data_IF_622453031196
#
_entry.id   IF_622453031196
#
_cell.length_a   1.000
_cell.length_b   1.000
_cell.length_c   1.000
_cell.angle_alpha   90.00
_cell.angle_beta   90.00
_cell.angle_gamma   90.00
#
_symmetry.space_group_name_H-M   'P 1'
#
loop_
_entity.id
_entity.type
_entity.pdbx_description
1 polymer ?
#
# COMPACT_ATOMS: atom_id res chain seq x y z
N UNK A 1 1.37 -0.91 52.17
CA UNK A 1 1.78 -0.09 51.47
C UNK A 1 3.05 0.17 50.91
N UNK A 2 4.39 -0.75 51.02
CA UNK A 2 5.41 -0.86 50.41
C UNK A 2 5.29 -1.25 49.10
N UNK A 3 4.74 -2.56 49.13
CA UNK A 3 4.52 -3.21 47.75
C UNK A 3 3.36 -3.37 47.29
N UNK A 4 2.37 -1.94 46.95
CA UNK A 4 1.56 -1.82 46.38
C UNK A 4 1.88 -0.61 45.55
N UNK A 5 3.21 0.33 45.41
CA UNK A 5 3.28 0.83 45.08
C UNK A 5 4.18 -0.10 43.75
N UNK A 6 5.41 -0.91 43.88
CA UNK A 6 5.81 -1.19 42.44
C UNK A 6 4.52 -2.23 41.59
N UNK A 7 3.40 -3.10 42.13
CA UNK A 7 2.65 -3.33 41.83
C UNK A 7 1.45 -2.65 40.94
N UNK A 8 1.16 -1.25 41.13
CA UNK A 8 1.24 -0.45 40.03
C UNK A 8 1.61 -0.03 39.11
N UNK A 9 2.43 0.48 39.57
CA UNK A 9 3.76 1.15 38.68
C UNK A 9 4.17 -0.34 37.32
N UNK A 10 3.76 -1.65 37.56
CA UNK A 10 4.00 -2.60 36.96
C UNK A 10 2.39 -3.03 35.73
N UNK A 11 1.37 -2.91 36.64
CA UNK A 11 0.09 -2.72 35.98
C UNK A 11 0.35 -2.03 35.26
N UNK A 12 0.74 -0.47 35.18
CA UNK A 12 0.58 0.69 34.25
C UNK A 12 1.25 0.77 32.97
N UNK A 13 2.68 -0.62 33.52
CA UNK A 13 3.42 -0.75 31.98
C UNK A 13 3.20 -2.12 31.65
N UNK A 14 2.09 -2.25 31.71
CA UNK A 14 1.69 -3.91 31.23
C UNK A 14 0.51 -3.47 30.11
N UNK A 15 -0.14 -2.36 30.61
CA UNK A 15 -1.72 -1.76 29.83
C UNK A 15 -0.73 -0.84 29.12
N UNK A 16 0.31 -0.21 29.23
CA UNK A 16 0.67 0.40 28.00
C UNK A 16 1.60 -0.12 27.18
N UNK A 17 2.40 -1.36 27.54
CA UNK A 17 2.46 -2.33 26.71
C UNK A 17 1.67 -3.00 25.77
N UNK A 18 0.71 -3.64 26.47
CA UNK A 18 -0.44 -3.83 25.80
C UNK A 18 -1.48 -2.91 24.45
N UNK A 19 -1.11 -1.68 24.97
CA UNK A 19 -1.83 -0.59 23.98
C UNK A 19 -0.87 -0.70 23.10
N UNK A 20 0.19 -0.53 22.99
CA UNK A 20 1.68 -0.61 22.30
C UNK A 20 1.47 -1.62 20.72
N UNK A 21 0.72 -3.00 21.62
CA UNK A 21 1.25 -4.32 20.82
C UNK A 21 -0.13 -4.58 19.61
N UNK A 22 -1.37 -3.43 19.88
CA UNK A 22 -2.42 -3.34 18.92
C UNK A 22 -2.01 -2.20 17.61
N UNK A 23 -1.31 -1.88 18.18
CA UNK A 23 -1.03 -0.69 16.83
C UNK A 23 -0.70 -1.65 15.73
N UNK A 24 -1.24 -1.69 14.63
CA UNK A 24 -0.80 -2.31 13.68
C UNK A 24 0.11 -1.44 12.82
N UNK A 25 1.25 -0.84 12.34
CA UNK A 25 1.72 -0.51 11.93
C UNK A 25 1.92 -0.76 10.58
N UNK A 26 1.23 -1.92 9.90
CA UNK A 26 1.26 -2.06 8.39
C UNK A 26 0.09 -1.52 7.37
N UNK A 27 -1.04 -0.77 8.81
CA UNK A 27 -1.95 -0.13 7.84
C UNK A 27 -1.54 0.98 7.28
N UNK A 28 -1.37 1.12 5.72
CA UNK A 28 -1.37 2.25 5.13
C UNK A 28 -2.25 2.83 4.35
N UNK A 29 -2.95 3.67 5.21
CA UNK A 29 -4.35 4.41 5.33
C UNK A 29 -4.03 4.96 4.12
N UNK A 30 -4.55 4.82 2.64
CA UNK A 30 -4.44 5.08 0.96
C UNK A 30 -5.50 6.86 1.33
N UNK A 31 -5.21 7.90 1.32
CA UNK A 31 -5.54 8.97 1.52
C UNK A 31 -6.42 9.05 -0.05
N UNK A 32 -6.28 8.48 -1.01
CA UNK A 32 -6.99 8.76 -2.41
C UNK A 32 -7.97 8.09 -2.57
N UNK A 33 -8.62 7.60 -1.38
CA UNK A 33 -10.00 6.27 -1.86
C UNK A 33 -11.11 7.69 -1.57
N UNK A 34 -12.18 7.62 -3.10
CA UNK A 34 -12.91 7.90 -3.89
C UNK A 34 -11.98 9.61 -4.49
N UNK A 35 -11.05 9.30 -4.41
CA UNK A 35 -10.14 10.67 -5.41
C UNK A 35 -10.30 10.00 -7.12
N UNK A 36 -10.00 11.57 -7.39
CA UNK A 36 -9.85 11.01 -9.61
C UNK A 36 -8.08 10.46 -9.23
N UNK A 37 -7.94 9.66 -9.96
CA UNK A 37 -6.53 9.26 -10.22
C UNK A 37 -5.62 11.18 -10.91
N UNK A 38 -4.39 10.85 -10.25
CA UNK A 38 -4.01 12.16 -10.76
C UNK A 38 -3.50 12.53 -12.05
N UNK A 39 -3.43 13.47 -12.38
CA UNK A 39 -2.93 13.99 -13.92
C UNK A 39 -1.63 13.60 -14.32
N UNK A 40 -1.39 12.79 -15.32
CA UNK A 40 -0.14 12.53 -15.87
C UNK A 40 -0.05 12.29 -17.36
N UNK A 41 1.16 13.10 -17.89
CA UNK A 41 1.61 12.44 -19.13
C UNK A 41 2.56 11.72 -19.26
N UNK A 42 3.12 10.71 -19.80
CA UNK A 42 4.27 9.62 -19.82
C UNK A 42 3.98 9.18 -21.10
N UNK A 43 5.32 8.74 -21.07
CA UNK A 43 5.94 8.40 -22.89
C UNK A 43 5.84 6.62 -22.03
N UNK A 44 5.36 5.76 -23.14
CA UNK A 44 5.25 4.34 -22.99
C UNK A 44 6.85 3.91 -22.94
N UNK A 45 7.20 2.85 -22.22
CA UNK A 45 8.47 2.32 -22.24
C UNK A 45 8.75 1.45 -23.64
N UNK A 46 7.75 0.95 -24.55
CA UNK A 46 8.14 -0.02 -25.56
C UNK A 46 8.57 1.10 -26.68
N UNK A 47 7.33 2.68 -26.51
CA UNK A 47 7.45 3.44 -27.86
C UNK A 47 7.28 4.86 -27.21
N UNK A 48 8.50 5.32 -26.99
CA UNK A 48 8.75 6.91 -26.20
C UNK A 48 7.95 7.68 -26.87
N UNK A 49 8.01 7.96 -28.21
CA UNK A 49 7.15 8.70 -28.80
C UNK A 49 5.34 8.51 -28.75
N UNK A 50 4.62 8.09 -28.13
CA UNK A 50 3.53 7.79 -27.61
C UNK A 50 3.05 7.91 -25.89
N UNK A 51 2.33 9.03 -25.67
CA UNK A 51 2.35 9.14 -24.68
C UNK A 51 0.69 8.58 -24.25
N UNK A 52 0.63 8.21 -22.88
CA UNK A 52 -0.21 7.58 -21.89
C UNK A 52 -0.58 8.45 -21.07
N UNK A 53 -2.07 8.54 -20.81
CA UNK A 53 -2.48 9.47 -19.75
C UNK A 53 -3.91 8.68 -19.10
N UNK A 54 -4.57 9.14 -17.94
CA UNK A 54 -5.34 8.59 -17.07
C UNK A 54 -6.83 8.63 -18.06
N UNK A 55 -7.54 10.04 -19.03
CA UNK A 55 -8.28 9.98 -19.69
C UNK A 55 -8.68 9.11 -20.61
N UNK A 56 -7.45 7.71 -21.17
CA UNK A 56 -7.26 7.04 -21.89
C UNK A 56 -8.43 5.62 -21.25
N UNK A 57 -8.73 5.70 -19.83
CA UNK A 57 -8.91 4.59 -19.16
C UNK A 57 -10.29 4.78 -18.46
N UNK A 58 -11.03 6.08 -18.84
CA UNK A 58 -11.88 6.70 -17.96
C UNK A 58 -13.05 5.32 -19.00
N UNK A 59 -13.67 5.21 -18.16
CA UNK A 59 -14.81 4.06 -18.34
C UNK A 59 -14.62 2.59 -17.99
N UNK A 60 -13.64 2.11 -18.46
CA UNK A 60 -12.93 1.27 -17.66
C UNK A 60 -12.40 0.68 -15.91
N UNK A 61 -12.73 -0.33 -15.64
CA UNK A 61 -12.33 -0.57 -14.17
C UNK A 61 -10.71 -1.05 -14.65
N UNK A 62 -10.02 -0.90 -14.26
CA UNK A 62 -8.33 -1.08 -14.53
C UNK A 62 -7.15 -1.13 -12.96
N UNK A 63 -6.43 -1.20 -12.68
CA UNK A 63 -5.06 -1.28 -12.28
C UNK A 63 -4.23 -1.01 -12.63
N UNK A 64 -3.61 -0.03 -11.71
CA UNK A 64 -2.38 0.38 -11.64
C UNK A 64 -1.29 -0.04 -10.99
N UNK A 65 -0.19 -0.75 -11.24
CA UNK A 65 0.95 -1.24 -10.77
C UNK A 65 2.11 -0.63 -10.72
N UNK A 66 2.97 0.08 -9.99
CA UNK A 66 3.99 0.60 -10.23
C UNK A 66 4.72 -0.21 -9.52
N UNK A 67 6.32 -0.45 -10.26
CA UNK A 67 7.18 -1.15 -10.34
C UNK A 67 8.36 -1.20 -10.94
N UNK A 68 9.45 -1.36 -10.58
CA UNK A 68 11.19 -1.84 -10.60
C UNK A 68 11.42 -2.91 -10.84
N UNK A 69 12.60 -2.98 -12.14
CA UNK A 69 13.16 -4.44 -12.20
C UNK A 69 13.95 -4.75 -11.13
N UNK A 70 14.64 -3.70 -10.03
CA UNK A 70 15.06 -4.20 -8.64
C UNK A 70 14.09 -4.50 -7.52
N UNK A 71 13.23 -3.99 -7.90
CA UNK A 71 12.26 -4.58 -7.03
C UNK A 71 12.33 -6.14 -6.91
N UNK A 72 12.23 -6.94 -5.82
CA UNK A 72 12.29 -8.39 -5.93
C UNK A 72 10.59 -8.46 -5.26
N UNK A 73 9.83 -7.78 -4.29
CA UNK A 73 8.52 -7.97 -4.25
C UNK A 73 7.45 -7.79 -5.60
N UNK A 74 8.14 -7.32 -6.51
CA UNK A 74 7.36 -6.84 -7.48
C UNK A 74 7.55 -7.70 -8.58
N UNK A 75 8.69 -8.57 -8.48
CA UNK A 75 8.93 -9.97 -9.41
C UNK A 75 7.81 -11.23 -8.75
N UNK A 76 7.33 -11.07 -7.80
CA UNK A 76 6.76 -11.73 -6.98
C UNK A 76 5.31 -11.71 -7.62
N UNK A 77 5.10 -10.13 -7.68
CA UNK A 77 3.65 -9.96 -7.99
C UNK A 77 3.39 -10.00 -9.48
N UNK A 78 4.22 -10.06 -10.24
CA UNK A 78 4.16 -9.68 -11.85
C UNK A 78 3.77 -11.51 -12.43
N UNK A 79 3.68 -12.60 -11.38
CA UNK A 79 3.43 -13.35 -11.96
C UNK A 79 1.76 -13.74 -12.26
N UNK A 80 0.95 -13.27 -10.80
CA UNK A 80 -0.26 -13.01 -10.15
C UNK A 80 -0.64 -11.69 -11.27
N UNK A 81 -0.46 -10.74 -11.21
CA UNK A 81 -0.67 -9.46 -12.20
C UNK A 81 -0.46 -10.19 -14.10
N UNK A 82 -0.01 -10.63 -14.11
CA UNK A 82 -0.13 -11.53 -15.48
C UNK A 82 -1.46 -12.52 -15.67
N UNK A 83 -1.33 -13.36 -14.71
CA UNK A 83 -2.55 -14.62 -14.52
C UNK A 83 -4.21 -13.01 -14.27
N UNK A 84 -4.52 -12.24 -13.80
CA UNK A 84 -5.03 -11.40 -14.02
C UNK A 84 -5.63 -10.92 -15.48
N UNK A 85 -4.57 -10.41 -16.47
CA UNK A 85 -4.61 -9.93 -17.14
C UNK A 85 -4.80 -10.80 -18.35
N UNK A 86 -5.34 -11.99 -17.95
CA UNK A 86 -5.31 -12.75 -19.31
C UNK A 86 -6.84 -13.97 -18.97
N UNK A 87 -8.16 -13.04 -17.42
CA UNK A 87 -8.68 -13.49 -17.25
C UNK A 87 -9.82 -12.78 -17.42
N UNK A 88 -9.40 -11.15 -18.17
CA UNK A 88 -10.49 -10.90 -18.61
C UNK A 88 -10.25 -10.18 -19.94
#
# INVERSE_FOLDING_TARGET
MRYLLPLGAFIVLVIFLGIGLKLDPKEVPSPLIGKPAPTFSLPQLHEPDKLFTPEQMKGKVWLLSVWASWCVSCRQEHVYLSEFARMG
#
